data_IF_084176745420
#
_entry.id   IF_084176745420
#
_cell.length_a   1.000
_cell.length_b   1.000
_cell.length_c   1.000
_cell.angle_alpha   90.00
_cell.angle_beta   90.00
_cell.angle_gamma   90.00
#
_symmetry.space_group_name_H-M   'P 1'
#
loop_
_entity.id
_entity.type
_entity.pdbx_description
1 polymer ?
#
# COMPACT_ATOMS: atom_id res chain seq x y z
N UNK A 1 -2.91 4.18 -21.05
CA UNK A 1 -3.78 3.93 -19.61
C UNK A 1 -3.45 4.01 -18.74
N UNK A 2 -3.74 5.06 -17.37
CA UNK A 2 -3.22 4.69 -16.29
C UNK A 2 -3.65 3.69 -15.70
N UNK A 3 -2.97 3.18 -14.37
CA UNK A 3 -3.67 2.58 -13.13
C UNK A 3 -3.64 2.95 -11.99
N UNK A 4 -4.41 3.18 -11.30
CA UNK A 4 -4.91 3.54 -10.22
C UNK A 4 -5.08 2.47 -8.66
N UNK A 5 -4.29 2.80 -7.90
CA UNK A 5 -4.71 1.69 -6.79
C UNK A 5 -5.44 2.10 -5.43
N UNK A 6 -6.65 0.97 -5.27
CA UNK A 6 -7.74 1.40 -4.28
C UNK A 6 -7.20 0.80 -3.08
N UNK A 7 -6.54 1.06 -1.95
CA UNK A 7 -6.31 0.56 -0.83
C UNK A 7 -6.69 0.52 0.41
N UNK A 8 -6.88 -0.43 1.22
CA UNK A 8 -7.75 -0.49 2.52
C UNK A 8 -6.91 -0.99 3.92
N UNK A 9 -7.07 -0.50 5.06
CA UNK A 9 -6.42 -1.48 6.27
C UNK A 9 -7.55 -2.15 7.00
N UNK A 10 -7.63 -3.72 7.23
CA UNK A 10 -8.77 -3.90 7.95
C UNK A 10 -7.67 -4.42 9.09
N UNK A 11 -8.54 -4.32 10.23
CA UNK A 11 -7.90 -5.22 11.70
C UNK A 11 -9.45 -6.28 11.91
N UNK A 12 -8.84 -7.11 12.38
CA UNK A 12 -9.68 -8.40 12.96
C UNK A 12 -9.80 -7.91 14.68
N UNK A 13 -10.54 -7.53 14.82
CA UNK A 13 -11.16 -6.55 16.11
C UNK A 13 -12.28 -6.86 16.84
N UNK A 14 -13.24 -6.66 17.93
CA UNK A 14 -13.99 -6.45 18.88
C UNK A 14 -14.42 -4.15 18.86
N UNK A 15 -13.36 -3.73 18.77
CA UNK A 15 -13.02 -2.65 19.25
C UNK A 15 -14.10 -1.75 18.30
N UNK A 16 -14.43 -0.89 19.00
CA UNK A 16 -15.85 0.21 18.05
C UNK A 16 -14.91 1.18 18.70
N UNK A 17 -14.28 2.06 17.61
CA UNK A 17 -13.93 3.68 17.63
C UNK A 17 -15.24 4.39 17.43
N UNK A 18 -15.52 5.48 17.74
CA UNK A 18 -16.43 6.26 17.46
C UNK A 18 -17.60 6.21 17.91
N UNK A 19 -17.93 5.28 18.55
CA UNK A 19 -19.26 5.13 19.25
C UNK A 19 -18.71 5.69 20.59
N UNK A 20 -19.65 6.78 21.15
CA UNK A 20 -19.56 7.07 22.42
C UNK A 20 -19.59 5.60 23.59
N UNK A 21 -18.99 6.50 24.97
CA UNK A 21 -18.44 5.74 25.96
C UNK A 21 -19.22 4.71 26.29
N UNK A 22 -20.75 5.03 26.12
CA UNK A 22 -22.07 4.34 26.34
C UNK A 22 -22.53 2.92 25.32
N UNK A 23 -21.88 2.69 24.50
CA UNK A 23 -21.53 1.77 23.53
C UNK A 23 -20.42 1.06 23.26
N UNK A 24 -20.37 0.60 24.16
CA UNK A 24 -19.12 -0.83 24.31
C UNK A 24 -20.29 -1.90 24.17
N UNK A 25 -20.42 -2.27 22.27
CA UNK A 25 -20.66 -3.41 22.08
C UNK A 25 -19.85 -4.57 22.41
N UNK A 26 -19.67 -5.37 22.74
CA UNK A 26 -19.05 -6.71 23.57
C UNK A 26 -19.24 -7.28 22.32
N UNK A 27 -19.08 -7.16 21.49
CA UNK A 27 -19.21 -7.51 20.02
C UNK A 27 -17.88 -8.67 19.48
N UNK A 28 -18.33 -9.81 18.81
CA UNK A 28 -17.40 -10.99 18.37
C UNK A 28 -16.72 -9.73 17.58
N UNK A 29 -15.56 -10.32 17.68
CA UNK A 29 -14.54 -9.73 16.54
C UNK A 29 -14.68 -10.23 14.97
N UNK A 30 -14.46 -9.39 14.63
CA UNK A 30 -14.82 -9.26 13.09
C UNK A 30 -13.42 -8.61 12.04
N UNK A 31 -13.60 -8.38 11.07
CA UNK A 31 -12.41 -7.42 10.46
C UNK A 31 -13.34 -6.26 10.34
N UNK A 32 -12.71 -5.23 10.25
CA UNK A 32 -13.07 -3.87 10.49
C UNK A 32 -12.10 -2.94 9.70
N UNK A 33 -12.48 -1.48 9.05
CA UNK A 33 -11.56 -1.10 8.61
C UNK A 33 -11.02 -0.32 9.97
N UNK A 34 -9.72 0.07 10.03
CA UNK A 34 -9.19 0.66 10.97
C UNK A 34 -8.31 2.46 10.57
N UNK A 35 -8.72 2.73 9.11
CA UNK A 35 -8.21 3.78 9.32
C UNK A 35 -8.42 4.89 9.72
N UNK A 36 -8.36 5.94 9.58
CA UNK A 36 -8.35 7.19 10.29
C UNK A 36 -9.44 7.76 8.98
N UNK A 37 -10.91 7.95 9.53
CA UNK A 37 -11.63 8.60 8.54
C UNK A 37 -11.95 9.85 9.36
N UNK A 38 -11.82 11.21 8.88
CA UNK A 38 -11.87 12.94 9.41
C UNK A 38 -12.92 13.52 8.28
N UNK A 39 -13.95 14.29 9.08
CA UNK A 39 -15.29 14.53 8.47
C UNK A 39 -14.67 15.51 7.95
N UNK A 40 -14.28 16.21 6.14
CA UNK A 40 -14.60 16.68 5.21
C UNK A 40 -15.38 17.77 5.33
N UNK A 41 -15.35 19.00 6.25
CA UNK A 41 -16.41 20.38 6.49
C UNK A 41 -16.26 21.18 5.71
N UNK A 42 -14.86 21.15 4.64
CA UNK A 42 -14.98 22.32 3.43
C UNK A 42 -15.61 21.52 2.63
N UNK A 43 -15.82 20.15 2.21
CA UNK A 43 -16.35 19.16 1.01
C UNK A 43 -17.98 18.93 1.22
N UNK A 44 -18.19 19.02 2.80
CA UNK A 44 -19.58 18.48 3.07
C UNK A 44 -20.67 19.28 2.62
N UNK A 45 -20.23 20.66 2.40
CA UNK A 45 -21.38 21.61 1.40
C UNK A 45 -21.14 21.27 0.61
N UNK A 46 -20.42 20.69 -0.48
CA UNK A 46 -20.51 20.31 -2.03
C UNK A 46 -21.30 19.23 -2.17
N UNK A 47 -20.60 18.49 -1.59
CA UNK A 47 -21.77 17.00 -1.52
C UNK A 47 -22.62 17.01 -1.12
N UNK A 48 -23.86 17.17 -1.60
CA UNK A 48 -25.32 17.61 -1.16
C UNK A 48 -25.89 15.89 -1.45
N UNK A 49 -25.68 15.26 -1.63
CA UNK A 49 -26.24 13.77 -2.09
C UNK A 49 -25.53 12.75 -1.02
N UNK A 50 -25.64 12.51 0.07
CA UNK A 50 -25.42 10.70 0.14
C UNK A 50 -24.00 10.16 0.84
N UNK A 51 -22.71 10.91 0.66
CA UNK A 51 -21.50 10.74 1.08
C UNK A 51 -21.35 11.38 2.29
N UNK A 52 -21.66 10.98 3.42
CA UNK A 52 -21.44 12.04 4.83
C UNK A 52 -20.22 13.23 4.69
N UNK A 53 -19.09 13.45 3.45
CA UNK A 53 -18.37 14.22 3.73
C UNK A 53 -17.29 13.78 4.72
N UNK A 54 -16.75 12.52 4.30
CA UNK A 54 -15.72 11.83 5.46
C UNK A 54 -14.37 11.59 4.50
N UNK A 55 -13.54 12.02 4.52
CA UNK A 55 -12.26 11.72 3.78
C UNK A 55 -11.42 10.53 4.93
N UNK A 56 -10.42 9.99 4.14
CA UNK A 56 -9.51 9.41 4.93
C UNK A 56 -7.66 9.67 4.60
N UNK A 57 -7.05 9.30 5.46
CA UNK A 57 -6.19 9.34 5.25
C UNK A 57 -4.92 8.39 4.89
N UNK A 58 -4.60 8.85 3.41
CA UNK A 58 -4.09 7.76 2.65
C UNK A 58 -3.01 6.55 3.53
N UNK A 59 -3.05 5.51 3.02
CA UNK A 59 -2.05 4.62 3.64
C UNK A 59 -0.77 4.57 2.87
N UNK A 60 -0.15 5.18 1.42
CA UNK A 60 0.48 5.48 0.84
C UNK A 60 0.46 6.67 -0.24
N UNK A 61 1.26 7.66 -0.38
CA UNK A 61 1.63 9.03 -1.09
C UNK A 61 1.80 8.26 -2.64
N UNK A 62 0.86 9.05 -3.27
CA UNK A 62 0.38 8.82 -4.82
C UNK A 62 -0.07 7.57 -5.23
N UNK A 63 -0.82 7.69 -5.80
CA UNK A 63 -1.65 6.70 -6.44
C UNK A 63 -1.62 5.78 -7.56
N UNK A 64 -0.43 6.37 -8.21
CA UNK A 64 0.08 5.90 -9.62
C UNK A 64 1.57 5.10 -8.92
N UNK A 65 2.34 4.45 -8.28
CA UNK A 65 3.33 3.61 -8.04
C UNK A 65 3.57 2.19 -8.14
N UNK A 66 3.54 2.33 -9.67
CA UNK A 66 3.38 0.95 -10.27
C UNK A 66 4.95 0.02 -10.01
N UNK A 67 6.00 0.65 -9.45
CA UNK A 67 6.91 -0.11 -8.45
C UNK A 67 6.12 -1.02 -7.00
N UNK A 68 5.44 -0.28 -6.33
CA UNK A 68 4.73 -0.62 -5.46
C UNK A 68 3.10 -1.74 -5.96
N UNK A 69 2.35 -1.47 -7.26
CA UNK A 69 1.38 -2.15 -7.95
C UNK A 69 2.20 -3.76 -8.03
N UNK A 70 3.56 -3.77 -8.50
CA UNK A 70 4.30 -5.06 -8.93
C UNK A 70 4.76 -5.74 -8.01
N UNK A 71 4.97 -4.90 -7.02
CA UNK A 71 5.68 -5.85 -5.42
C UNK A 71 4.65 -5.91 -4.79
N UNK A 72 2.99 -5.94 -4.68
CA UNK A 72 2.03 -6.60 -3.90
C UNK A 72 1.32 -7.67 -4.83
N UNK A 73 1.20 -7.78 -5.97
CA UNK A 73 0.63 -8.37 -6.86
C UNK A 73 1.14 -8.73 -8.29
N UNK A 74 1.99 -8.28 -8.51
CA UNK A 74 2.75 -8.54 -10.10
C UNK A 74 1.86 -7.30 -11.23
N UNK A 75 1.43 -6.50 -10.74
CA UNK A 75 0.66 -5.71 -11.67
C UNK A 75 1.75 -4.86 -12.13
N UNK A 76 1.55 -4.41 -13.55
CA UNK A 76 2.50 -3.37 -14.13
C UNK A 76 3.89 -3.68 -14.09
N UNK A 77 4.33 -5.30 -14.32
CA UNK A 77 5.89 -5.83 -14.41
C UNK A 77 5.95 -7.26 -14.89
N UNK A 78 6.54 -7.39 -15.09
CA UNK A 78 7.04 -8.93 -15.48
C UNK A 78 7.93 -9.74 -14.58
N UNK A 79 7.48 -10.53 -14.18
CA UNK A 79 8.43 -11.28 -12.90
C UNK A 79 9.87 -11.71 -13.15
N UNK A 80 9.71 -12.48 -14.27
CA UNK A 80 10.88 -12.81 -15.40
C UNK A 80 12.35 -11.69 -15.31
N UNK A 81 11.42 -10.47 -15.10
CA UNK A 81 12.63 -9.11 -15.68
C UNK A 81 12.92 -8.27 -14.14
N UNK A 82 12.48 -9.05 -12.93
CA UNK A 82 12.48 -8.39 -11.75
C UNK A 82 13.58 -9.44 -10.36
N UNK A 83 14.54 -9.20 -10.18
CA UNK A 83 15.20 -9.65 -8.92
C UNK A 83 14.18 -9.82 -7.44
N UNK A 84 13.17 -9.22 -7.70
CA UNK A 84 12.10 -9.18 -6.57
C UNK A 84 11.01 -9.70 -6.67
N UNK A 85 10.63 -10.83 -6.81
CA UNK A 85 9.08 -11.76 -6.69
C UNK A 85 7.99 -10.40 -6.32
N UNK A 86 6.44 -10.66 -7.16
CA UNK A 86 5.59 -10.19 -6.28
C UNK A 86 5.12 -10.32 -4.99
N UNK A 87 4.78 -10.38 -3.82
CA UNK A 87 4.40 -10.74 -2.21
C UNK A 87 4.03 -11.81 -2.43
N UNK A 88 2.62 -11.64 -3.40
CA UNK A 88 1.55 -12.59 -3.84
C UNK A 88 1.07 -12.32 -5.15
N UNK A 89 0.59 -13.52 -5.86
CA UNK A 89 -0.37 -13.08 -7.39
C UNK A 89 -2.09 -12.83 -6.15
N UNK A 90 -2.46 -12.29 -7.36
CA UNK A 90 -3.90 -12.01 -6.99
C UNK A 90 -4.77 -13.27 -6.57
N UNK A 91 -5.71 -12.39 -5.22
CA UNK A 91 -5.99 -13.86 -4.80
C UNK A 91 -7.70 -13.67 -4.51
N UNK A 92 -8.39 -12.67 -5.46
CA UNK A 92 -9.45 -12.14 -5.11
C UNK A 92 -9.55 -11.43 -4.01
N UNK A 93 -11.16 -10.89 -3.39
CA UNK A 93 -11.52 -10.87 -2.18
C UNK A 93 -11.12 -11.46 -1.03
N UNK A 94 -11.17 -11.14 0.59
CA UNK A 94 -11.35 -11.97 1.23
C UNK A 94 -12.75 -12.21 1.62
N UNK A 95 -12.72 -13.47 1.85
CA UNK A 95 -14.54 -13.88 2.29
C UNK A 95 -15.54 -12.96 3.17
N UNK A 96 -14.33 -12.58 4.29
CA UNK A 96 -14.97 -11.25 5.42
C UNK A 96 -14.11 -10.33 5.40
N UNK A 97 -14.71 -8.70 5.36
CA UNK A 97 -14.37 -7.79 5.08
C UNK A 97 -15.22 -6.89 5.87
N UNK A 98 -15.14 -5.79 6.10
CA UNK A 98 -15.97 -4.61 6.52
C UNK A 98 -16.78 -4.47 5.34
N UNK A 99 -17.77 -3.58 6.24
CA UNK A 99 -19.39 -3.43 5.08
C UNK A 99 -18.98 -1.93 4.71
N UNK A 100 -17.92 -1.05 5.35
CA UNK A 100 -17.72 -0.30 4.78
C UNK A 100 -16.64 -0.23 3.47
N UNK A 101 -15.85 -1.15 3.25
CA UNK A 101 -14.81 -1.63 2.09
C UNK A 101 -15.70 -1.71 1.49
N UNK A 102 -16.82 -3.06 1.63
CA UNK A 102 -17.37 -3.48 0.55
C UNK A 102 -18.26 -2.69 -0.03
N UNK A 103 -18.80 -2.02 0.38
CA UNK A 103 -19.79 -0.77 0.01
C UNK A 103 -19.00 0.38 -0.84
N UNK A 104 -17.58 0.85 -0.50
CA UNK A 104 -16.81 1.59 -1.36
C UNK A 104 -16.60 1.18 -2.58
N UNK A 105 -16.44 -0.26 -2.44
CA UNK A 105 -16.34 -1.15 -3.72
C UNK A 105 -17.56 -0.72 -4.39
N UNK A 106 -18.60 -1.60 -4.39
CA UNK A 106 -20.44 -1.40 -4.65
C UNK A 106 -21.10 0.30 -5.51
N UNK A 107 -20.37 0.75 -4.83
CA UNK A 107 -21.16 2.17 -4.82
C UNK A 107 -20.05 2.96 -5.56
N UNK A 108 -18.64 2.77 -5.98
CA UNK A 108 -18.10 3.51 -7.07
C UNK A 108 -17.59 2.70 -8.02
N UNK A 109 -17.82 1.18 -7.83
CA UNK A 109 -17.83 0.40 -8.57
C UNK A 109 -19.04 -0.41 -8.87
N UNK A 110 -19.75 0.53 -10.38
CA UNK A 110 -20.93 -0.38 -10.54
C UNK A 110 -20.44 -2.13 -10.54
N UNK A 111 -20.84 -2.96 -9.54
CA UNK A 111 -20.65 -4.30 -10.29
C UNK A 111 -20.53 -5.06 -11.76
N UNK A 112 -19.11 -5.28 -11.85
CA UNK A 112 -19.47 -5.11 -13.17
C UNK A 112 -18.76 -3.42 -14.30
N UNK A 113 -18.01 -2.90 -13.36
CA UNK A 113 -17.29 -1.99 -14.17
C UNK A 113 -15.93 -2.51 -14.79
N UNK A 114 -15.86 -2.81 -16.07
CA UNK A 114 -14.89 -2.90 -16.78
C UNK A 114 -13.26 -3.06 -16.35
N UNK A 115 -12.91 -2.11 -15.78
CA UNK A 115 -11.93 -0.94 -15.10
C UNK A 115 -11.60 -1.71 -14.20
N UNK A 116 -11.98 -2.39 -13.53
CA UNK A 116 -11.06 -3.10 -12.21
C UNK A 116 -10.86 -4.35 -12.02
N UNK A 117 -9.54 -4.23 -11.59
CA UNK A 117 -9.13 -5.48 -12.25
C UNK A 117 -7.72 -6.11 -10.46
N UNK A 118 -7.37 -7.43 -10.58
CA UNK A 118 -6.52 -7.80 -10.00
C UNK A 118 -6.90 -7.55 -8.12
N UNK A 119 -8.07 -7.88 -7.69
CA UNK A 119 -8.47 -8.14 -6.68
C UNK A 119 -7.73 -8.46 -5.80
N UNK A 120 -6.99 -8.25 -4.32
CA UNK A 120 -6.17 -9.05 -3.59
C UNK A 120 -6.54 -8.41 -1.94
N UNK A 121 -6.16 -9.06 -0.95
CA UNK A 121 -5.51 -8.45 0.08
C UNK A 121 -4.03 -9.34 0.60
N UNK A 122 -3.17 -8.70 1.45
CA UNK A 122 -2.03 -9.03 2.24
C UNK A 122 -2.38 -8.84 3.58
N UNK A 123 -1.69 -9.66 4.30
CA UNK A 123 -1.54 -9.35 6.12
C UNK A 123 -0.52 -9.11 5.94
N UNK A 124 -0.37 -8.22 7.30
CA UNK A 124 1.01 -7.45 7.46
C UNK A 124 2.09 -8.01 8.19
N UNK A 125 1.82 -9.59 8.22
CA UNK A 125 2.86 -10.67 8.36
C UNK A 125 3.85 -10.76 7.30
N UNK A 126 2.89 -11.22 5.70
CA UNK A 126 3.41 -11.49 4.56
C UNK A 126 3.98 -10.00 4.31
N UNK A 127 3.44 -9.30 4.47
CA UNK A 127 4.26 -7.47 3.99
C UNK A 127 5.81 -7.50 4.77
N UNK A 128 5.50 -7.81 6.12
CA UNK A 128 6.99 -7.55 6.81
C UNK A 128 7.66 -9.60 6.41
N UNK A 129 7.55 -10.26 6.23
CA UNK A 129 7.88 -11.61 5.91
C UNK A 129 8.65 -11.00 4.62
N UNK A 130 7.79 -10.31 3.40
CA UNK A 130 8.94 -10.46 2.41
C UNK A 130 10.38 -9.73 1.91
N UNK A 131 10.40 -8.92 3.75
CA UNK A 131 11.98 -8.81 3.46
C UNK A 131 11.79 -6.90 3.20
N UNK A 132 10.88 -6.69 2.25
CA UNK A 132 10.73 -5.61 1.16
C UNK A 132 10.73 -4.34 1.86
N UNK A 133 10.02 -4.25 3.05
CA UNK A 133 9.79 -3.22 3.96
C UNK A 133 10.74 -2.08 4.76
N UNK A 134 12.07 -2.73 4.53
CA UNK A 134 13.64 -2.31 5.15
C UNK A 134 14.49 -2.14 4.09
N UNK A 135 15.83 -1.41 4.50
CA UNK A 135 16.31 -1.41 3.31
C UNK A 135 17.49 -2.53 3.66
N UNK A 136 17.71 -2.99 2.05
CA UNK A 136 18.20 -4.22 1.54
C UNK A 136 19.35 -3.81 0.17
N UNK A 137 20.21 -5.02 0.47
CA UNK A 137 21.16 -4.94 -0.52
C UNK A 137 20.39 -5.01 -2.24
N UNK A 138 20.88 -3.91 -2.88
CA UNK A 138 19.99 -3.10 -4.27
C UNK A 138 21.52 -3.38 -4.78
N UNK A 139 20.84 -3.54 -6.49
CA UNK A 139 22.20 -3.64 -7.49
C UNK A 139 20.78 -3.19 -8.38
N UNK A 140 21.62 -2.19 -9.72
CA UNK A 140 20.91 -1.80 -10.67
C UNK A 140 22.25 -0.77 -11.16
N UNK A 141 21.05 -0.53 -12.22
CA UNK A 141 21.44 1.13 -13.60
C UNK A 141 21.13 2.01 -12.52
N UNK A 142 21.87 2.71 -12.78
CA UNK A 142 21.55 4.58 -11.88
C UNK A 142 22.74 5.79 -12.89
N UNK A 143 21.52 6.50 -12.48
CA UNK A 143 22.93 7.97 -12.95
C UNK A 143 23.94 8.19 -11.68
N UNK A 144 24.95 8.43 -12.08
CA UNK A 144 26.05 8.64 -11.51
C UNK A 144 25.51 10.30 -10.46
N UNK A 145 25.39 11.11 -10.95
CA UNK A 145 24.50 11.81 -9.99
C UNK A 145 23.30 11.83 -9.08
N UNK A 146 22.68 10.59 -8.83
CA UNK A 146 21.96 10.65 -8.51
C UNK A 146 22.25 9.37 -7.02
N UNK A 147 22.86 8.60 -7.76
CA UNK A 147 24.06 7.84 -6.86
C UNK A 147 24.63 8.73 -5.42
N UNK A 148 25.60 9.52 -6.01
CA UNK A 148 25.85 10.52 -5.78
C UNK A 148 25.20 11.57 -4.34
N UNK A 149 23.88 11.74 -4.91
CA UNK A 149 23.18 12.35 -3.76
C UNK A 149 22.35 11.94 -3.20
N UNK A 150 21.99 10.53 -3.71
CA UNK A 150 21.60 9.39 -2.33
C UNK A 150 22.94 8.74 -1.11
N UNK A 151 24.48 9.05 -1.50
CA UNK A 151 24.62 8.77 -0.95
C UNK A 151 25.22 10.00 0.38
N UNK A 152 25.14 11.24 -0.08
CA UNK A 152 24.85 12.59 0.50
C UNK A 152 23.62 12.89 1.75
N UNK A 153 22.59 12.24 1.50
CA UNK A 153 21.34 12.01 1.97
C UNK A 153 21.54 10.86 3.20
N UNK A 154 22.02 9.62 2.94
CA UNK A 154 22.72 9.12 3.65
C UNK A 154 23.59 8.77 4.95
N UNK A 155 24.49 9.94 4.16
CA UNK A 155 25.37 10.36 5.33
C UNK A 155 24.99 11.13 6.23
N UNK A 156 24.40 12.06 6.00
CA UNK A 156 23.28 13.00 6.70
C UNK A 156 22.02 12.08 7.55
N UNK A 157 22.31 11.09 7.25
CA UNK A 157 20.96 10.19 8.33
C UNK A 157 19.20 10.18 7.47
N UNK A 158 19.56 11.06 6.12
CA UNK A 158 18.25 10.96 5.44
C UNK A 158 18.36 10.12 4.55
N UNK A 159 16.61 9.82 4.49
CA UNK A 159 16.21 8.84 3.26
C UNK A 159 15.99 9.41 1.83
N UNK A 160 16.93 8.50 1.23
CA UNK A 160 16.57 9.14 -0.32
C UNK A 160 15.98 7.97 -1.11
N UNK A 161 15.17 7.53 -1.97
CA UNK A 161 14.59 7.14 -2.97
C UNK A 161 15.59 7.46 -4.39
N UNK A 162 16.43 6.28 -4.77
CA UNK A 162 17.20 6.23 -5.74
C UNK A 162 16.19 5.45 -6.94
N UNK A 163 16.40 6.07 -7.90
CA UNK A 163 15.41 5.58 -9.14
C UNK A 163 16.79 5.13 -9.74
N UNK A 164 16.34 3.54 -10.16
CA UNK A 164 17.11 2.54 -10.90
C UNK A 164 16.00 1.59 -11.60
N UNK A 165 17.12 1.07 -12.82
CA UNK A 165 16.72 -0.19 -13.54
C UNK A 165 17.23 -1.31 -13.19
N UNK A 166 16.67 -2.54 -12.28
CA UNK A 166 17.03 -3.81 -11.84
C UNK A 166 18.16 -4.27 -13.20
N UNK A 167 18.88 -5.00 -12.35
CA UNK A 167 20.24 -5.55 -12.92
C UNK A 167 19.61 -6.61 -14.23
N UNK A 168 18.65 -7.38 -13.70
CA UNK A 168 17.93 -8.60 -14.57
C UNK A 168 16.90 -7.93 -15.60
N UNK A 169 16.48 -6.70 -15.83
CA UNK A 169 15.85 -5.86 -16.77
C UNK A 169 16.27 -6.49 -17.96
N UNK A 170 15.65 -6.33 -19.06
CA UNK A 170 16.01 -7.04 -20.26
C UNK A 170 15.56 -5.50 -20.90
N UNK A 171 15.89 -4.61 -20.40
CA UNK A 171 15.83 -3.14 -20.99
C UNK A 171 17.31 -2.81 -21.15
N UNK A 172 17.72 -2.66 -22.26
CA UNK A 172 19.41 -1.86 -22.60
C UNK A 172 19.56 -1.07 -21.94
N UNK A 173 19.86 -0.22 -21.10
CA UNK A 173 20.04 0.67 -20.11
C UNK A 173 20.51 1.75 -21.06
N UNK A 174 20.10 3.16 -21.17
CA UNK A 174 20.32 4.45 -21.66
C UNK A 174 21.82 4.78 -21.46
N UNK A 175 22.23 5.43 -22.44
CA UNK A 175 23.86 5.63 -22.29
C UNK A 175 23.58 6.97 -20.98
N UNK A 176 24.86 6.24 -20.26
CA UNK A 176 25.11 7.69 -19.46
C UNK A 176 24.91 6.68 -17.70
N UNK A 177 23.83 5.61 -17.69
CA UNK A 177 23.69 5.21 -16.55
C UNK A 177 25.19 4.05 -16.08
N UNK A 178 25.33 3.97 -14.81
CA UNK A 178 26.07 2.98 -14.62
C UNK A 178 25.54 1.86 -13.49
N UNK A 179 26.12 0.90 -12.95
CA UNK A 179 25.91 -0.20 -12.53
C UNK A 179 26.14 0.06 -10.86
N UNK A 180 26.00 -0.31 -10.55
CA UNK A 180 25.57 0.17 -8.54
C UNK A 180 25.21 -0.93 -7.87
N UNK A 181 25.96 -1.18 -6.76
CA UNK A 181 25.48 -2.08 -5.39
C UNK A 181 25.44 -0.76 -4.46
N UNK A 182 24.02 -1.09 -3.20
CA UNK A 182 24.06 0.03 -2.38
C UNK A 182 23.31 -0.63 -1.12
N UNK A 183 22.87 -0.26 -0.10
CA UNK A 183 21.91 -0.06 0.60
C UNK A 183 21.13 0.72 0.75
N UNK A 184 19.40 0.30 0.24
CA UNK A 184 18.59 1.03 -0.10
C UNK A 184 17.18 0.53 0.36
N UNK A 185 16.68 1.62 -0.02
CA UNK A 185 14.80 1.10 0.10
C UNK A 185 14.57 0.31 -1.43
N UNK A 186 13.98 -0.67 -1.84
CA UNK A 186 13.12 -0.59 -2.63
C UNK A 186 12.40 -0.49 -3.36
N UNK A 187 11.67 0.08 -1.73
CA UNK A 187 10.21 1.07 -2.96
C UNK A 187 10.16 1.74 -1.15
N UNK A 188 9.92 2.99 -1.21
CA UNK A 188 9.71 3.64 -0.12
C UNK A 188 8.06 3.83 0.61
N UNK A 189 7.18 3.77 -0.48
CA UNK A 189 5.60 3.36 -0.62
C UNK A 189 5.38 2.30 0.58
N UNK A 190 6.12 1.21 0.24
CA UNK A 190 5.80 0.02 0.58
C UNK A 190 6.55 -0.04 2.20
N UNK A 191 7.56 0.34 2.26
CA UNK A 191 8.02 0.75 3.58
C UNK A 191 6.96 1.60 5.04
N UNK A 192 6.77 2.90 3.71
CA UNK A 192 5.30 3.64 4.48
C UNK A 192 4.45 2.79 5.03
N UNK A 193 3.77 1.98 4.07
CA UNK A 193 2.69 1.44 4.21
C UNK A 193 2.78 0.26 5.38
N UNK A 194 3.73 -0.40 5.28
CA UNK A 194 3.72 -1.50 6.78
C UNK A 194 4.35 -0.48 7.83
N UNK A 195 4.87 0.77 7.94
CA UNK A 195 5.32 1.57 9.29
C UNK A 195 3.50 1.82 9.71
N UNK A 196 2.64 2.20 8.57
CA UNK A 196 1.13 3.06 8.67
C UNK A 196 0.74 1.37 9.42
N UNK A 197 0.88 0.88 9.07
CA UNK A 197 -0.05 -0.48 9.50
C UNK A 197 0.17 -1.11 10.65
N UNK A 198 1.65 -0.82 11.15
CA UNK A 198 2.25 -1.12 12.47
C UNK A 198 1.19 -0.28 13.37
N UNK A 199 1.61 1.31 13.07
CA UNK A 199 1.24 2.28 14.02
C UNK A 199 -0.84 1.62 14.49
N UNK A 200 -1.40 1.39 13.18
CA UNK A 200 -3.01 1.72 13.19
C UNK A 200 -2.89 0.28 14.22
N UNK A 201 -2.08 -0.88 14.39
CA UNK A 201 -2.11 -2.12 14.79
C UNK A 201 -2.05 -1.66 16.14
N UNK A 202 -0.64 -1.28 16.29
CA UNK A 202 -0.50 -0.53 18.24
C UNK A 202 -2.12 0.28 18.44
N UNK A 203 -2.32 1.24 17.39
CA UNK A 203 -3.07 1.96 18.03
C UNK A 203 -4.58 1.22 18.82
N UNK A 204 -5.13 0.26 17.74
CA UNK A 204 -5.94 -0.37 17.83
C UNK A 204 -6.28 -1.48 19.05
N UNK A 205 -4.99 -1.89 20.08
CA UNK A 205 -4.46 -3.03 20.37
C UNK A 205 -4.29 -4.44 19.97
N UNK A 206 -4.33 -5.06 18.41
CA UNK A 206 -4.41 -5.87 17.43
C UNK A 206 -2.94 -6.88 18.11
N UNK A 207 -3.27 -8.21 18.38
CA UNK A 207 -1.89 -8.56 18.99
C UNK A 207 -1.06 -8.81 17.68
N UNK A 208 -1.60 -9.48 16.76
CA UNK A 208 -1.15 -10.70 16.00
C UNK A 208 -1.25 -9.46 14.11
N UNK A 209 0.17 -9.51 13.58
CA UNK A 209 0.30 -9.37 12.28
C UNK A 209 -0.80 -10.13 11.21
N UNK A 210 -1.04 -11.22 11.58
CA UNK A 210 -2.31 -11.74 10.79
C UNK A 210 -3.76 -11.50 11.28
N UNK A 211 -4.07 -10.39 12.19
CA UNK A 211 -5.28 -9.52 12.40
C UNK A 211 -5.13 -8.22 11.69
N UNK A 212 -3.97 -7.78 10.58
CA UNK A 212 -4.32 -6.98 10.26
C UNK A 212 -3.90 -7.20 8.79
N UNK A 213 -4.40 -6.81 7.81
CA UNK A 213 -4.48 -6.48 6.45
C UNK A 213 -5.10 -5.21 5.70
N UNK A 214 -4.13 -5.72 4.15
CA UNK A 214 -4.54 -4.34 3.35
C UNK A 214 -5.91 -5.75 2.51
N UNK A 215 -6.62 -4.86 1.77
CA UNK A 215 -7.51 -5.18 1.07
C UNK A 215 -7.43 -4.31 -0.18
N UNK A 216 -7.05 -4.61 -1.59
CA UNK A 216 -6.99 -3.56 -2.76
C UNK A 216 -7.29 -4.20 -3.73
N UNK A 217 -7.48 -3.08 -4.94
CA UNK A 217 -7.69 -3.53 -6.57
C UNK A 217 -6.93 -2.72 -7.22
N UNK A 218 -6.92 -2.70 -8.32
CA UNK A 218 -6.69 -1.82 -9.47
C UNK A 218 -7.56 -1.63 -10.27
N UNK A 219 -7.54 0.30 -11.16
CA UNK A 219 -8.21 0.36 -11.96
C UNK A 219 -7.80 0.80 -13.43
N UNK A 220 -8.17 0.49 -14.32
CA UNK A 220 -7.37 1.66 -15.78
C UNK A 220 -8.20 2.63 -16.11
#
# INVERSE_FOLDING_TARGET
MGCDIHLFAEGYTADVRGKTLWNRETGNRRWKNIEHWYRDDVWADLRIQGDGGFSRRDLIDGHRDYGLFYLLAGVRGEEEESSWPPIAKPRGLPEQMDDLVFRYETDEMEIGSIDCHDLSWLTLRELKESGYGGRMPLKGWVREEDYEKMLEFDAAGKTYQLAFIDEKSKETPETGLVCREWLGYLNLNLTMLISRLEALKEEWRIKSDDEVRIVFWFDN
#
